data_IF_794802451766
#
_entry.id   IF_794802451766
#
_cell.length_a   1.000
_cell.length_b   1.000
_cell.length_c   1.000
_cell.angle_alpha   90.00
_cell.angle_beta   90.00
_cell.angle_gamma   90.00
#
_symmetry.space_group_name_H-M   'P 1'
#
loop_
_entity.id
_entity.type
_entity.pdbx_description
1 polymer ?
#
# COMPACT_ATOMS: atom_id res chain seq x y z
N UNK A 1 -20.71 3.65 12.93
CA UNK A 1 -19.49 4.33 12.87
C UNK A 1 -18.80 3.73 11.67
N UNK A 2 -18.24 4.51 11.07
CA UNK A 2 -17.54 3.93 10.13
C UNK A 2 -16.36 3.31 10.40
N UNK A 3 -15.29 2.48 9.41
CA UNK A 3 -13.92 1.87 10.00
C UNK A 3 -13.10 2.41 9.06
N UNK A 4 -13.32 4.03 8.55
CA UNK A 4 -12.55 5.32 8.09
C UNK A 4 -12.26 5.62 9.69
N UNK A 5 -13.31 5.98 10.48
CA UNK A 5 -13.26 7.11 11.67
C UNK A 5 -12.65 5.90 12.81
N UNK A 6 -12.97 4.64 12.67
CA UNK A 6 -12.12 4.00 13.99
C UNK A 6 -10.45 3.59 13.74
N UNK A 7 -9.92 3.66 12.21
CA UNK A 7 -8.50 3.90 11.89
C UNK A 7 -7.69 5.19 12.11
N UNK A 8 -8.98 6.42 11.79
CA UNK A 8 -8.40 7.56 12.21
C UNK A 8 -8.05 7.94 13.80
N UNK A 9 -8.92 7.52 13.82
CA UNK A 9 -8.96 7.59 15.74
C UNK A 9 -7.69 6.63 16.30
N UNK A 10 -7.19 5.52 15.49
CA UNK A 10 -6.61 4.47 16.04
C UNK A 10 -4.92 5.45 15.70
N UNK A 11 -4.84 5.68 14.59
CA UNK A 11 -4.00 6.34 14.25
C UNK A 11 -2.95 7.53 14.95
N UNK A 12 -4.12 8.45 15.78
CA UNK A 12 -3.93 9.48 16.46
C UNK A 12 -3.61 9.17 17.83
N UNK A 13 -3.74 8.15 18.39
CA UNK A 13 -3.88 7.84 19.89
C UNK A 13 -2.26 6.97 20.12
N UNK A 14 -2.00 6.20 18.84
CA UNK A 14 -0.82 5.46 19.68
C UNK A 14 -0.12 5.25 18.68
N UNK A 15 -0.08 6.11 17.27
CA UNK A 15 1.00 5.91 16.19
C UNK A 15 1.42 4.51 15.72
N UNK A 16 0.30 3.30 16.09
CA UNK A 16 0.65 1.78 16.08
C UNK A 16 0.40 1.77 14.59
N UNK A 17 0.81 0.93 13.40
CA UNK A 17 0.75 0.54 11.98
C UNK A 17 0.81 1.93 11.35
N UNK A 18 1.64 3.28 11.70
CA UNK A 18 1.91 4.43 10.43
C UNK A 18 3.14 3.57 9.74
N UNK A 19 2.70 3.39 8.97
CA UNK A 19 3.81 3.41 7.47
C UNK A 19 4.51 5.00 6.80
N UNK A 20 5.36 5.33 7.14
CA UNK A 20 5.97 6.44 6.35
C UNK A 20 7.52 6.04 5.44
N UNK A 21 6.13 5.86 4.21
CA UNK A 21 7.11 5.72 3.08
C UNK A 21 7.59 7.41 2.58
N UNK A 22 8.35 7.21 1.61
CA UNK A 22 9.02 8.47 0.98
C UNK A 22 8.14 9.53 0.60
N UNK A 23 7.36 9.09 -0.43
CA UNK A 23 6.26 10.30 -0.97
C UNK A 23 4.83 9.70 -0.48
N UNK A 24 4.43 8.75 0.33
CA UNK A 24 3.22 8.42 1.07
C UNK A 24 2.68 8.05 2.55
N UNK A 25 2.44 8.86 3.72
CA UNK A 25 2.86 8.22 4.62
C UNK A 25 1.31 7.30 5.14
N UNK A 26 0.87 6.43 5.57
CA UNK A 26 -0.28 5.80 5.64
C UNK A 26 -0.88 5.02 7.36
N UNK A 27 -1.77 4.57 7.54
CA UNK A 27 -2.66 4.12 8.64
C UNK A 27 -2.31 2.47 8.22
N UNK A 28 -2.13 1.54 8.59
CA UNK A 28 -1.82 0.19 8.45
C UNK A 28 -3.66 -0.26 9.16
N UNK A 29 -4.72 -0.51 8.48
CA UNK A 29 -5.60 -1.09 9.26
C UNK A 29 -5.71 -3.00 8.75
N UNK A 30 -6.91 -3.31 8.64
CA UNK A 30 -7.23 -4.70 8.88
C UNK A 30 -6.65 -5.31 7.14
N UNK A 31 -6.18 -6.55 7.05
CA UNK A 31 -6.01 -7.54 5.86
C UNK A 31 -7.40 -7.45 5.30
N UNK A 32 -7.27 -7.25 4.30
CA UNK A 32 -8.62 -7.57 3.00
C UNK A 32 -8.24 -8.39 1.81
N UNK A 33 -6.94 -8.94 1.63
CA UNK A 33 -6.96 -10.13 0.46
C UNK A 33 -5.26 -10.59 1.20
N UNK A 34 -5.00 -12.17 0.90
CA UNK A 34 -3.76 -12.42 0.83
C UNK A 34 -3.79 -13.32 -0.27
N UNK A 35 -2.16 -13.30 -0.94
CA UNK A 35 -2.25 -13.88 -2.13
C UNK A 35 -0.81 -14.78 -2.04
N UNK A 36 -0.40 -14.72 -3.69
CA UNK A 36 1.16 -15.51 -3.94
C UNK A 36 2.30 -13.96 -4.27
N UNK A 37 1.21 -13.03 -4.91
CA UNK A 37 2.40 -11.86 -4.67
C UNK A 37 1.74 -10.71 -3.79
N UNK A 38 1.41 -11.38 -2.72
CA UNK A 38 1.72 -10.00 -1.38
C UNK A 38 0.16 -10.40 -0.67
N UNK A 39 0.51 -9.59 -0.10
CA UNK A 39 -0.83 -9.11 1.11
C UNK A 39 -1.66 -7.40 0.93
N UNK A 40 -2.72 -7.65 0.50
CA UNK A 40 -3.64 -6.41 0.45
C UNK A 40 -4.30 -6.37 2.02
N UNK A 41 -4.00 -4.95 2.30
CA UNK A 41 -4.09 -3.90 3.55
C UNK A 41 -5.49 -3.23 3.62
N UNK A 42 -6.48 -2.93 3.93
CA UNK A 42 -7.09 -1.63 4.07
C UNK A 42 -5.92 -0.75 4.67
N UNK A 43 -6.23 0.70 3.99
CA UNK A 43 -5.10 2.17 4.81
C UNK A 43 -6.11 3.50 4.34
N UNK A 44 -5.50 4.20 5.52
CA UNK A 44 -5.91 5.65 5.71
C UNK A 44 -4.89 6.80 5.40
N UNK A 45 -5.02 7.40 3.85
CA UNK A 45 -4.19 7.88 3.81
C UNK A 45 -3.98 9.26 5.06
N UNK A 46 -3.11 9.63 5.45
CA UNK A 46 -2.83 10.20 6.53
C UNK A 46 -2.96 11.73 5.89
N UNK A 47 -2.72 12.31 5.24
CA UNK A 47 -2.62 13.72 4.28
C UNK A 47 -4.12 13.58 4.12
N UNK A 48 -4.84 12.91 3.15
CA UNK A 48 -6.10 13.33 2.43
C UNK A 48 -7.35 12.95 3.44
N UNK A 49 -7.29 11.97 4.45
CA UNK A 49 -8.36 11.09 5.36
C UNK A 49 -8.40 10.15 4.76
N UNK A 50 -8.41 9.93 3.05
CA UNK A 50 -8.84 8.63 2.10
C UNK A 50 -9.07 7.31 2.72
N UNK A 51 -9.39 6.32 2.48
CA UNK A 51 -9.82 5.00 2.68
C UNK A 51 -9.37 4.37 1.03
N UNK A 52 -8.13 3.53 1.14
CA UNK A 52 -7.52 3.05 0.16
C UNK A 52 -6.93 1.34 0.07
N UNK A 53 -6.55 1.15 -0.43
CA UNK A 53 -6.12 -1.00 -0.41
C UNK A 53 -4.19 -0.36 -0.64
N UNK A 54 -3.88 -0.95 -0.11
CA UNK A 54 -2.44 -1.20 -0.24
C UNK A 54 -1.61 -2.59 -0.19
N UNK A 55 -0.75 -3.10 -1.52
CA UNK A 55 -0.68 -4.24 -1.22
C UNK A 55 0.79 -4.59 -1.29
N UNK A 56 0.80 -4.88 0.07
CA UNK A 56 2.44 -5.16 0.37
C UNK A 56 2.96 -6.38 -0.16
N UNK A 57 4.22 -5.88 -0.98
CA UNK A 57 5.00 -6.93 -1.20
C UNK A 57 6.25 -7.48 -0.99
N UNK A 58 6.81 -8.32 -0.55
CA UNK A 58 8.58 -8.70 0.10
C UNK A 58 8.90 -9.09 -0.79
N UNK A 59 10.19 -8.13 -1.03
CA UNK A 59 11.31 -8.58 -1.71
C UNK A 59 12.68 -8.28 -0.74
N UNK A 60 13.62 -9.46 -1.15
CA UNK A 60 15.15 -9.72 -0.40
C UNK A 60 15.53 -9.18 -1.55
N UNK A 61 16.04 -7.92 -1.33
CA UNK A 61 17.32 -7.02 -2.36
C UNK A 61 18.72 -8.21 -2.49
N UNK A 62 18.93 -9.47 -2.02
CA UNK A 62 19.60 -10.41 -2.18
C UNK A 62 19.31 -11.22 -2.95
N UNK A 63 18.18 -11.66 -3.35
CA UNK A 63 17.68 -12.75 -3.92
C UNK A 63 17.56 -12.25 -5.45
N UNK A 64 17.75 -13.27 -6.93
CA UNK A 64 17.82 -12.74 -7.78
C UNK A 64 16.57 -13.32 -8.74
N UNK A 65 16.05 -13.90 -7.57
CA UNK A 65 14.25 -14.20 -7.93
C UNK A 65 13.37 -12.39 -8.05
N UNK A 66 13.70 -12.36 -6.62
CA UNK A 66 13.06 -11.08 -6.17
C UNK A 66 13.30 -9.83 -6.86
N UNK A 67 14.91 -10.09 -7.73
CA UNK A 67 15.25 -8.80 -8.25
C UNK A 67 14.52 -8.61 -10.05
N UNK A 68 14.13 -9.98 -10.68
CA UNK A 68 13.34 -10.27 -11.73
C UNK A 68 11.89 -9.73 -11.18
N UNK A 69 11.56 -10.25 -10.14
CA UNK A 69 10.18 -10.13 -9.93
C UNK A 69 9.85 -8.79 -9.56
N UNK A 70 10.21 -7.52 -9.42
CA UNK A 70 10.70 -6.28 -9.03
C UNK A 70 10.47 -5.49 -10.51
N UNK A 71 11.35 -5.61 -11.72
CA UNK A 71 11.33 -5.71 -12.72
C UNK A 71 9.70 -5.60 -13.45
N UNK A 72 9.48 -7.17 -13.48
CA UNK A 72 8.21 -7.08 -13.24
C UNK A 72 7.01 -6.34 -12.89
N UNK A 73 7.12 -6.36 -11.58
CA UNK A 73 5.96 -5.62 -10.59
C UNK A 73 6.17 -3.46 -11.41
N UNK A 74 7.21 -3.62 -11.44
CA UNK A 74 7.79 -2.18 -12.59
C UNK A 74 7.03 -1.88 -13.34
N UNK A 75 6.74 -2.87 -14.01
CA UNK A 75 6.15 -2.27 -15.87
C UNK A 75 4.96 -2.76 -15.29
N UNK A 76 4.25 -3.61 -14.20
CA UNK A 76 2.91 -3.38 -14.07
C UNK A 76 2.28 -2.19 -13.44
N UNK A 77 3.38 -1.56 -12.71
CA UNK A 77 2.65 -0.42 -12.21
C UNK A 77 2.92 0.42 -13.22
N UNK A 78 3.77 1.18 -14.30
CA UNK A 78 3.86 1.72 -15.17
C UNK A 78 2.48 1.18 -16.34
N UNK A 79 1.90 0.16 -16.67
CA UNK A 79 0.97 0.00 -17.14
C UNK A 79 -0.53 0.84 -16.24
N UNK A 80 -0.48 0.60 -15.05
CA UNK A 80 -2.23 0.67 -14.50
C UNK A 80 -1.86 2.11 -13.72
N UNK A 81 -0.36 3.17 -13.79
CA UNK A 81 -0.28 4.48 -13.23
C UNK A 81 -1.23 5.48 -14.09
N UNK A 82 -1.43 4.97 -15.33
CA UNK A 82 -2.17 6.19 -16.22
C UNK A 82 -3.35 5.63 -16.48
N UNK A 83 -3.85 4.78 -16.12
CA UNK A 83 -5.07 3.85 -16.26
C UNK A 83 -6.52 5.47 -15.50
N UNK A 84 -7.39 6.08 -16.08
CA UNK A 84 -7.80 6.94 -15.14
C UNK A 84 -9.55 6.71 -16.21
N UNK A 85 -10.19 5.94 -15.13
CA UNK A 85 -11.76 5.19 -15.59
C UNK A 85 -12.52 5.33 -14.15
N UNK A 86 -13.91 5.72 -14.67
CA UNK A 86 -14.70 5.39 -13.43
C UNK A 86 -15.14 3.96 -12.87
N UNK A 87 -14.50 3.09 -14.06
CA UNK A 87 -14.82 1.21 -13.78
C UNK A 87 -13.33 0.63 -13.24
N UNK A 88 -12.47 1.41 -13.53
CA UNK A 88 -11.35 0.83 -13.11
C UNK A 88 -10.56 1.34 -12.04
N UNK A 89 -10.12 0.71 -11.27
CA UNK A 89 -9.57 1.36 -9.82
C UNK A 89 -7.94 2.32 -9.90
N UNK A 90 -8.30 3.05 -9.52
CA UNK A 90 -7.14 4.65 -9.80
C UNK A 90 -5.73 3.71 -9.08
N UNK A 91 -4.79 4.24 -9.38
CA UNK A 91 -3.20 4.21 -8.94
C UNK A 91 -3.14 5.04 -8.04
N UNK A 92 -2.83 5.54 -7.29
CA UNK A 92 -2.66 6.23 -6.02
C UNK A 92 -0.93 6.83 -6.01
N UNK A 93 -0.28 5.03 -6.03
CA UNK A 93 1.31 5.99 -6.03
C UNK A 93 1.91 4.63 -5.00
N UNK A 94 3.38 4.17 -5.54
CA UNK A 94 3.81 3.07 -4.69
C UNK A 94 5.19 3.72 -4.06
N UNK A 95 5.65 2.75 -2.92
CA UNK A 95 6.92 3.08 -2.17
C UNK A 95 7.44 1.87 -1.52
N UNK A 96 8.83 2.24 -1.65
CA UNK A 96 10.17 1.13 -0.99
C UNK A 96 10.37 1.48 0.04
N UNK A 97 9.55 1.10 1.17
CA UNK A 97 9.76 0.89 2.73
C UNK A 97 10.63 0.03 2.87
N UNK A 98 12.01 0.14 3.30
CA UNK A 98 12.74 -0.75 4.07
C UNK A 98 12.00 -0.93 5.33
N UNK A 99 12.04 -2.99 5.50
CA UNK A 99 11.96 -3.25 6.67
C UNK A 99 13.07 -2.88 7.54
N UNK A 100 12.69 -2.43 9.00
CA UNK A 100 13.38 -3.08 10.01
C UNK A 100 13.29 -3.74 10.09
#
# INVERSE_FOLDING_TARGET
ESAASSLYKSSQDLGAGVVRGSNFSWVRGELIGKGTLGTVWKVLNRKTGQLMAAKEVLLDSRDKADEKFRAALQNEIDLYKDLKHPHIVSYFGNDFVNGK
#
